data_IF_342652271722
#
_entry.id   IF_342652271722
#
_cell.length_a   1.000
_cell.length_b   1.000
_cell.length_c   1.000
_cell.angle_alpha   90.00
_cell.angle_beta   90.00
_cell.angle_gamma   90.00
#
_symmetry.space_group_name_H-M   'P 1'
#
loop_
_entity.id
_entity.type
_entity.pdbx_description
1 polymer ?
#
# COMPACT_ATOMS: atom_id res chain seq x y z
N UNK A 1 -21.23 22.91 38.01
CA UNK A 1 -19.66 23.55 37.53
C UNK A 1 -19.32 22.77 36.87
N UNK A 2 -18.42 22.12 37.35
CA UNK A 2 -16.91 21.37 36.82
C UNK A 2 -17.68 20.14 35.65
N UNK A 3 -18.90 19.60 35.69
CA UNK A 3 -18.66 18.73 34.53
C UNK A 3 -19.45 19.53 33.47
N UNK A 4 -20.24 20.99 33.11
CA UNK A 4 -20.78 21.91 32.57
C UNK A 4 -19.57 22.58 32.15
N UNK A 5 -18.51 23.11 32.25
CA UNK A 5 -17.51 23.68 32.07
C UNK A 5 -16.45 22.29 31.73
N UNK A 6 -16.13 21.00 31.76
CA UNK A 6 -15.91 19.82 31.03
C UNK A 6 -16.75 19.50 29.32
N UNK A 7 -17.93 20.10 29.43
CA UNK A 7 -18.88 19.54 28.78
C UNK A 7 -18.49 20.60 27.61
N UNK A 8 -18.39 22.41 27.69
CA UNK A 8 -17.78 23.21 27.09
C UNK A 8 -16.31 23.47 26.42
N UNK A 9 -15.72 22.81 27.05
CA UNK A 9 -14.51 22.52 26.88
C UNK A 9 -14.13 21.28 25.64
N UNK A 10 -15.18 20.32 26.02
CA UNK A 10 -14.55 18.89 25.00
C UNK A 10 -15.51 19.59 23.86
N UNK A 11 -16.81 20.38 23.53
CA UNK A 11 -17.44 21.23 22.42
C UNK A 11 -16.14 22.10 21.77
N UNK A 12 -15.21 22.78 22.71
CA UNK A 12 -14.53 23.74 21.67
C UNK A 12 -13.43 22.82 20.86
N UNK A 13 -12.90 21.71 21.82
CA UNK A 13 -12.04 21.20 21.11
C UNK A 13 -12.65 20.27 20.03
N UNK A 14 -13.57 19.67 19.89
CA UNK A 14 -14.40 19.53 19.06
C UNK A 14 -14.39 20.07 17.98
N UNK A 15 -14.71 21.04 18.09
CA UNK A 15 -15.25 22.18 16.62
C UNK A 15 -14.02 23.04 16.32
N UNK A 16 -12.88 22.96 17.12
CA UNK A 16 -11.70 23.29 16.25
C UNK A 16 -11.15 22.19 15.26
N UNK A 17 -11.04 20.62 15.67
CA UNK A 17 -10.68 19.79 15.05
C UNK A 17 -11.18 19.78 13.69
N UNK A 18 -12.54 20.07 14.19
CA UNK A 18 -13.51 20.05 13.17
C UNK A 18 -13.40 20.86 11.96
N UNK A 19 -13.47 22.69 12.59
CA UNK A 19 -13.04 23.37 11.97
C UNK A 19 -11.50 23.55 10.60
N UNK A 20 -10.57 22.83 11.16
CA UNK A 20 -9.63 22.19 10.55
C UNK A 20 -9.57 21.29 9.51
N UNK A 21 -10.18 19.98 9.96
CA UNK A 21 -10.90 19.13 8.79
C UNK A 21 -11.48 19.72 7.61
N UNK A 22 -12.67 20.43 7.98
CA UNK A 22 -13.11 21.69 6.90
C UNK A 22 -12.47 22.33 6.03
N UNK A 23 -11.39 23.40 6.57
CA UNK A 23 -10.86 23.92 5.91
C UNK A 23 -10.00 23.00 5.01
N UNK A 24 -9.09 22.43 4.99
CA UNK A 24 -8.23 21.11 5.11
C UNK A 24 -9.10 20.04 3.61
N UNK A 25 -10.17 20.31 3.56
CA UNK A 25 -10.93 19.18 3.12
C UNK A 25 -10.56 18.56 1.75
N UNK A 26 -10.11 19.31 0.72
CA UNK A 26 -9.61 19.22 -0.09
C UNK A 26 -8.31 18.99 -0.42
N UNK A 27 -7.42 18.84 0.51
CA UNK A 27 -6.13 18.56 0.65
C UNK A 27 -5.92 17.46 1.27
N UNK A 28 -4.80 16.98 1.17
CA UNK A 28 -3.94 15.57 1.96
C UNK A 28 -3.34 16.50 3.06
N UNK A 29 -3.87 16.56 4.47
CA UNK A 29 -3.51 16.72 6.13
C UNK A 29 -2.63 15.81 6.17
N UNK A 30 -1.46 16.48 7.34
CA UNK A 30 -0.53 15.54 8.19
C UNK A 30 -1.08 15.14 9.81
N UNK A 31 -1.26 14.70 10.22
CA UNK A 31 -2.17 14.30 11.64
C UNK A 31 -0.92 13.32 12.50
N UNK A 32 -0.76 14.31 13.63
CA UNK A 32 0.10 13.49 14.75
C UNK A 32 -0.71 13.02 15.79
N UNK A 33 -0.74 12.03 16.61
CA UNK A 33 -1.02 11.97 17.65
C UNK A 33 0.06 12.40 18.66
N UNK A 34 -0.42 13.36 19.74
CA UNK A 34 0.63 14.11 20.43
C UNK A 34 0.73 13.39 21.61
N UNK A 35 1.88 12.81 22.61
CA UNK A 35 2.21 12.02 24.06
C UNK A 35 1.20 12.97 24.89
N UNK A 36 0.99 12.21 26.01
CA UNK A 36 0.39 12.91 27.27
C UNK A 36 1.79 13.53 27.91
N UNK A 37 2.37 14.38 27.40
CA UNK A 37 3.28 15.35 28.57
C UNK A 37 3.80 17.09 28.23
N UNK A 38 4.14 18.02 29.05
CA UNK A 38 3.27 18.21 29.26
C UNK A 38 2.73 19.80 27.96
N UNK A 39 1.27 19.12 27.35
CA UNK A 39 0.55 19.77 26.60
C UNK A 39 -0.63 20.28 27.18
N UNK A 40 -0.86 21.47 26.97
CA UNK A 40 -1.85 22.53 27.99
C UNK A 40 -3.53 21.42 27.64
N UNK A 41 -4.29 20.95 28.68
CA UNK A 41 -5.23 20.12 28.13
C UNK A 41 -6.25 20.84 27.13
N UNK A 42 -6.93 20.00 26.56
CA UNK A 42 -7.73 20.62 25.11
C UNK A 42 -6.88 21.81 24.08
N UNK A 43 -5.79 21.81 24.28
CA UNK A 43 -4.92 22.30 22.78
C UNK A 43 -4.69 21.55 21.95
N UNK A 44 -4.83 22.24 20.78
CA UNK A 44 -4.23 21.56 19.27
C UNK A 44 -3.42 22.37 18.71
N UNK A 45 -2.12 21.58 18.08
CA UNK A 45 -1.30 22.46 17.22
C UNK A 45 -2.21 22.11 15.75
N UNK A 46 -1.59 23.73 15.22
CA UNK A 46 -2.10 23.82 13.70
C UNK A 46 -0.61 24.46 13.19
N UNK A 47 -0.24 23.94 12.23
CA UNK A 47 0.72 24.40 11.18
C UNK A 47 0.36 24.09 9.71
N UNK A 48 -0.03 25.25 9.03
CA UNK A 48 -0.44 24.66 7.59
C UNK A 48 -1.80 23.73 7.23
N UNK A 49 -1.27 22.64 6.84
CA UNK A 49 -1.43 21.78 6.54
C UNK A 49 -1.46 20.16 7.59
N UNK A 50 -0.38 20.66 8.42
CA UNK A 50 -0.31 19.59 9.74
C UNK A 50 -1.35 19.99 10.86
N UNK A 51 -1.53 18.88 11.51
CA UNK A 51 -2.04 19.05 12.73
C UNK A 51 -1.23 18.21 13.68
N UNK A 52 -1.60 18.53 15.15
CA UNK A 52 -0.95 17.62 16.27
C UNK A 52 -2.18 18.02 17.16
N UNK A 53 -2.57 16.57 17.36
CA UNK A 53 -3.89 16.58 18.41
C UNK A 53 -3.07 15.72 19.52
N UNK A 54 -3.25 16.57 20.73
CA UNK A 54 -3.34 15.51 22.31
C UNK A 54 -4.07 14.31 21.95
N UNK A 55 -3.58 13.10 23.08
CA UNK A 55 -4.45 12.28 23.11
C UNK A 55 -5.73 12.75 23.83
N UNK A 56 -5.49 13.65 25.10
CA UNK A 56 -6.28 13.90 25.75
C UNK A 56 -7.40 14.87 25.40
N UNK A 57 -6.63 15.72 24.33
CA UNK A 57 -7.97 16.34 23.59
C UNK A 57 -8.43 15.58 22.44
N UNK A 58 -8.09 15.00 21.92
CA UNK A 58 -8.86 13.90 20.96
C UNK A 58 -9.77 13.04 21.73
N UNK A 59 -9.81 12.31 23.23
CA UNK A 59 -10.62 11.67 23.94
C UNK A 59 -11.68 12.63 24.04
N UNK A 60 -11.26 14.03 24.69
CA UNK A 60 -12.58 14.99 24.83
C UNK A 60 -13.64 15.64 23.58
N UNK A 61 -13.15 15.72 22.29
CA UNK A 61 -13.67 15.92 20.96
C UNK A 61 -14.08 14.77 21.14
N UNK A 62 -13.28 13.16 20.98
CA UNK A 62 -14.78 12.00 20.87
C UNK A 62 -15.92 11.80 21.83
N UNK A 63 -15.99 12.41 23.08
CA UNK A 63 -16.85 12.44 24.25
C UNK A 63 -18.08 13.21 24.17
N UNK A 64 -17.43 14.16 22.71
CA UNK A 64 -18.80 15.10 22.36
C UNK A 64 -19.47 14.60 21.16
N UNK A 65 -17.99 14.17 20.37
CA UNK A 65 -18.72 13.55 19.15
C UNK A 65 -19.62 12.71 18.87
N UNK A 66 -19.08 11.43 19.66
CA UNK A 66 -20.03 10.36 20.39
C UNK A 66 -21.63 10.32 20.14
N UNK A 67 -22.18 11.24 21.35
CA UNK A 67 -23.71 11.22 21.63
C UNK A 67 -24.38 12.30 19.97
N UNK A 68 -23.49 13.23 19.68
CA UNK A 68 -23.67 13.95 18.90
C UNK A 68 -24.03 13.03 17.29
N UNK A 69 -23.61 12.01 17.02
CA UNK A 69 -23.20 11.21 16.02
C UNK A 69 -24.68 10.47 16.20
N UNK A 70 -25.04 9.77 17.16
CA UNK A 70 -26.17 8.89 17.55
C UNK A 70 -27.86 9.39 17.55
N UNK A 71 -27.34 10.98 18.02
CA UNK A 71 -28.13 11.69 17.71
C UNK A 71 -28.80 12.18 16.54
N UNK A 72 -27.92 12.30 15.78
CA UNK A 72 -28.44 12.63 14.28
C UNK A 72 -28.23 11.08 13.83
N UNK A 73 -28.24 10.19 13.88
CA UNK A 73 -28.13 9.43 13.08
C UNK A 73 -30.31 8.68 13.39
N UNK A 74 -30.77 9.32 14.54
CA UNK A 74 -31.71 8.95 14.40
C UNK A 74 -32.87 10.29 14.54
N UNK A 75 -32.37 11.66 14.51
CA UNK A 75 -32.54 12.85 14.82
C UNK A 75 -34.09 12.81 13.69
N UNK A 76 -34.93 14.02 13.63
CA UNK A 76 -36.26 13.83 12.53
C UNK A 76 -35.79 15.33 11.58
N UNK A 77 -34.47 15.67 12.30
CA UNK A 77 -34.09 17.08 11.69
C UNK A 77 -34.07 17.08 10.50
N UNK A 78 -33.72 18.52 9.67
CA UNK A 78 -33.82 18.51 7.93
C UNK A 78 -32.39 17.83 7.84
N UNK A 79 -32.58 17.09 6.89
CA UNK A 79 -31.80 15.94 6.00
C UNK A 79 -29.91 16.38 5.94
N UNK A 80 -30.25 18.14 5.48
CA UNK A 80 -28.64 18.67 5.25
C UNK A 80 -27.86 18.76 6.60
N UNK A 81 -28.31 19.39 7.42
CA UNK A 81 -28.46 19.22 9.14
C UNK A 81 -27.97 18.26 9.63
N UNK A 82 -28.47 17.45 9.54
CA UNK A 82 -28.42 15.96 9.89
C UNK A 82 -26.90 15.42 9.54
N UNK A 83 -27.09 15.52 7.82
CA UNK A 83 -25.99 14.86 6.77
C UNK A 83 -24.51 15.67 7.40
N UNK A 84 -24.55 17.39 7.66
CA UNK A 84 -23.40 17.32 8.13
C UNK A 84 -22.99 17.16 9.61
N UNK A 85 -23.54 17.25 10.69
CA UNK A 85 -23.17 16.35 11.85
C UNK A 85 -22.82 15.13 11.70
N UNK A 86 -23.40 14.13 11.46
CA UNK A 86 -22.62 12.92 11.01
C UNK A 86 -21.59 13.00 10.05
N UNK A 87 -21.22 13.64 9.54
CA UNK A 87 -20.05 13.47 8.68
C UNK A 87 -18.87 14.51 9.29
N UNK A 88 -19.33 15.69 10.23
CA UNK A 88 -18.04 16.41 11.59
C UNK A 88 -17.41 15.50 12.69
N UNK A 89 -18.96 14.88 12.91
CA UNK A 89 -18.61 13.73 14.21
C UNK A 89 -17.54 12.37 13.48
N UNK A 90 -18.35 11.40 12.78
CA UNK A 90 -17.45 10.73 12.02
C UNK A 90 -15.73 10.93 11.70
N UNK A 91 -15.39 12.29 11.62
CA UNK A 91 -14.33 12.44 11.09
C UNK A 91 -13.87 12.02 12.61
N UNK A 92 -14.29 12.91 13.74
CA UNK A 92 -13.68 12.60 15.37
C UNK A 92 -13.85 10.99 15.57
N UNK A 93 -14.56 10.66 15.71
CA UNK A 93 -14.73 8.80 15.52
C UNK A 93 -13.94 7.94 15.22
N UNK A 94 -13.74 8.66 13.40
CA UNK A 94 -12.55 7.63 12.78
C UNK A 94 -11.23 8.44 13.26
N UNK A 95 -10.96 9.45 13.95
CA UNK A 95 -9.82 9.88 13.85
C UNK A 95 -9.17 9.26 15.50
N UNK A 96 -10.20 8.97 16.48
CA UNK A 96 -9.91 8.33 17.19
C UNK A 96 -10.16 6.54 17.16
N UNK A 97 -10.66 5.96 16.54
CA UNK A 97 -10.28 4.46 16.23
C UNK A 97 -11.05 4.37 14.70
N UNK A 98 -9.85 4.08 13.82
CA UNK A 98 -9.34 3.30 12.43
C UNK A 98 -10.82 2.33 12.17
N UNK A 99 -10.74 1.73 13.13
CA UNK A 99 -11.94 0.31 12.77
C UNK A 99 -13.46 0.75 13.01
N UNK A 100 -13.80 1.73 13.19
CA UNK A 100 -15.47 2.26 14.07
C UNK A 100 -16.21 2.24 12.58
N UNK A 101 -16.75 1.22 12.44
CA UNK A 101 -17.69 0.47 11.20
C UNK A 101 -18.42 1.33 10.91
N UNK A 102 -19.50 1.37 11.82
CA UNK A 102 -20.79 2.59 11.83
C UNK A 102 -20.29 4.51 11.91
N UNK A 103 -19.57 4.36 11.24
CA UNK A 103 -19.07 5.78 11.45
C UNK A 103 -18.47 5.54 9.20
N UNK A 104 -17.62 4.66 9.45
CA UNK A 104 -17.67 4.71 8.06
C UNK A 104 -18.85 4.38 7.29
N UNK A 105 -19.65 3.13 7.38
CA UNK A 105 -20.89 3.07 7.25
C UNK A 105 -21.71 3.96 6.88
N UNK A 106 -21.88 4.98 7.86
CA UNK A 106 -22.89 6.62 7.89
C UNK A 106 -22.06 7.08 6.57
N UNK A 107 -20.72 7.78 6.88
CA UNK A 107 -20.29 8.20 5.48
C UNK A 107 -20.38 7.71 4.16
N UNK A 108 -20.51 6.40 3.95
CA UNK A 108 -20.73 5.45 3.10
C UNK A 108 -22.18 6.20 2.14
N UNK A 109 -23.27 5.60 3.26
CA UNK A 109 -24.79 5.94 3.15
C UNK A 109 -24.76 7.75 2.72
N UNK A 110 -24.13 9.03 3.39
CA UNK A 110 -23.88 9.68 3.18
C UNK A 110 -23.30 10.39 1.21
N UNK A 111 -22.24 9.53 0.93
CA UNK A 111 -21.76 9.73 -0.21
C UNK A 111 -22.56 9.36 -1.51
N UNK A 112 -23.41 7.73 -1.06
CA UNK A 112 -24.35 6.92 -1.68
C UNK A 112 -25.66 8.07 -2.42
N UNK A 113 -26.27 8.89 -0.95
CA UNK A 113 -27.40 9.48 -1.48
C UNK A 113 -27.38 10.80 -1.84
N UNK A 114 -25.79 11.71 -1.78
CA UNK A 114 -25.71 12.77 -2.21
C UNK A 114 -24.91 12.59 -3.98
N UNK A 115 -24.55 11.67 -3.96
CA UNK A 115 -23.61 10.88 -5.22
C UNK A 115 -24.05 9.76 -6.05
N UNK A 116 -25.12 9.77 -6.31
CA UNK A 116 -25.62 8.56 -7.10
C UNK A 116 -24.58 8.15 -7.65
N UNK A 117 -24.18 6.90 -7.97
CA UNK A 117 -23.16 6.38 -8.89
C UNK A 117 -23.91 6.16 -10.21
N UNK A 118 -25.33 6.05 -10.60
CA UNK A 118 -25.81 5.90 -11.53
C UNK A 118 -26.37 7.20 -12.15
N UNK A 119 -26.00 8.52 -11.57
CA UNK A 119 -26.00 10.10 -12.27
C UNK A 119 -25.29 10.30 -12.99
N UNK A 120 -25.85 10.32 -14.71
CA UNK A 120 -24.74 10.97 -15.35
C UNK A 120 -24.43 12.41 -14.69
N UNK A 121 -25.57 13.32 -14.83
CA UNK A 121 -25.65 14.35 -14.23
C UNK A 121 -26.63 14.94 -13.46
N UNK A 122 -26.73 15.15 -12.52
CA UNK A 122 -27.29 15.64 -11.47
C UNK A 122 -26.51 17.15 -11.19
N UNK A 123 -27.43 18.25 -11.27
CA UNK A 123 -27.82 19.79 -10.66
C UNK A 123 -26.36 19.56 -9.25
N UNK A 124 -25.72 20.50 -9.17
CA UNK A 124 -24.87 21.07 -7.88
C UNK A 124 -25.87 21.14 -6.96
N UNK A 125 -25.72 20.25 -6.15
CA UNK A 125 -26.39 20.86 -4.54
C UNK A 125 -25.98 21.82 -4.59
N UNK A 126 -27.40 22.98 -4.22
CA UNK A 126 -28.19 24.39 -3.52
C UNK A 126 -27.20 24.88 -2.33
N UNK A 127 -26.18 23.68 -1.70
CA UNK A 127 -25.56 23.99 -0.84
C UNK A 127 -23.95 23.23 -1.01
N UNK A 128 -23.08 23.75 -0.34
CA UNK A 128 -21.56 22.87 -0.84
C UNK A 128 -22.08 21.70 0.41
N UNK A 129 -21.73 20.46 -0.01
CA UNK A 129 -21.94 19.20 0.78
C UNK A 129 -20.80 18.97 1.70
N UNK A 130 -21.02 18.73 3.09
CA UNK A 130 -20.07 18.56 4.03
C UNK A 130 -19.26 17.44 3.64
N UNK A 131 -19.08 16.38 2.69
CA UNK A 131 -18.30 15.28 2.11
C UNK A 131 -18.83 15.35 0.69
N UNK A 132 -17.73 15.03 0.09
CA UNK A 132 -17.82 14.43 -1.31
C UNK A 132 -17.12 13.43 -1.63
N UNK A 133 -16.97 12.48 -3.04
CA UNK A 133 -15.73 11.61 -3.26
C UNK A 133 -14.58 11.91 -3.01
N UNK A 134 -14.28 12.83 -3.32
CA UNK A 134 -12.68 13.72 -3.39
C UNK A 134 -12.36 13.81 -2.44
N UNK A 135 -13.28 14.75 -1.48
CA UNK A 135 -12.87 14.90 0.16
C UNK A 135 -12.91 14.03 0.63
N UNK A 136 -13.43 12.97 0.64
CA UNK A 136 -13.43 11.69 0.95
C UNK A 136 -11.89 10.67 0.81
N UNK A 137 -11.47 11.16 -0.52
CA UNK A 137 -10.63 10.37 -0.85
C UNK A 137 -9.15 11.18 0.18
N UNK A 138 -9.55 12.52 -0.25
CA UNK A 138 -8.26 13.23 0.69
C UNK A 138 -7.93 13.28 2.38
N UNK A 139 -9.21 12.54 2.68
CA UNK A 139 -9.38 12.38 4.05
C UNK A 139 -8.99 10.88 4.29
N UNK A 140 -9.19 9.62 3.77
CA UNK A 140 -8.51 8.19 3.92
C UNK A 140 -7.28 8.89 3.26
N UNK A 141 -6.82 9.94 2.60
CA UNK A 141 -5.35 9.44 2.49
C UNK A 141 -4.12 10.34 3.16
N UNK A 142 -4.83 11.34 4.36
CA UNK A 142 -4.42 11.78 5.43
C UNK A 142 -4.10 11.12 6.31
N UNK A 143 -5.28 10.32 6.55
CA UNK A 143 -5.44 8.68 7.88
C UNK A 143 -4.65 7.44 7.70
N UNK A 144 -4.15 7.56 6.36
CA UNK A 144 -3.81 6.19 6.13
C UNK A 144 -2.04 6.43 5.83
N UNK A 145 -1.65 8.18 5.33
CA UNK A 145 -0.30 8.10 5.51
C UNK A 145 0.14 9.07 6.08
N UNK A 146 -0.67 9.47 7.30
CA UNK A 146 0.28 10.20 8.48
C UNK A 146 0.92 9.28 9.57
N UNK A 147 1.51 9.59 10.58
CA UNK A 147 2.04 8.70 11.46
C UNK A 147 0.94 8.10 12.31
N UNK A 148 -0.10 7.73 12.07
CA UNK A 148 -1.19 7.13 13.00
C UNK A 148 -0.97 5.70 12.53
N UNK A 149 -0.05 4.86 13.59
CA UNK A 149 0.33 3.39 13.25
C UNK A 149 -1.02 2.99 13.50
N UNK A 150 -2.38 3.08 14.40
CA UNK A 150 -3.06 1.89 13.88
C UNK A 150 -3.76 2.30 12.47
N UNK A 151 -4.07 4.13 12.49
CA UNK A 151 -5.09 3.92 10.75
C UNK A 151 -4.53 3.62 9.65
N UNK A 152 -2.89 3.53 9.73
CA UNK A 152 -1.78 2.82 8.85
C UNK A 152 -2.12 1.80 7.88
N UNK A 153 -2.15 0.83 9.17
CA UNK A 153 -3.01 -0.64 8.57
C UNK A 153 -4.37 -1.25 9.06
N UNK A 154 -5.37 -0.26 9.37
CA UNK A 154 -6.12 -0.28 9.39
C UNK A 154 -7.29 -0.87 7.86
N UNK A 155 -7.35 -2.54 8.20
CA UNK A 155 -8.50 -3.22 7.06
C UNK A 155 -9.85 -2.61 6.66
N UNK A 156 -10.36 -1.75 7.91
CA UNK A 156 -11.65 -1.24 7.82
C UNK A 156 -11.47 0.26 7.07
N UNK A 157 -10.07 1.01 7.08
CA UNK A 157 -10.18 2.32 5.98
C UNK A 157 -9.67 1.91 4.83
N UNK A 158 -8.93 0.89 4.45
CA UNK A 158 -8.34 0.23 3.08
C UNK A 158 -9.26 -0.45 2.23
N UNK A 159 -10.59 -0.81 3.14
CA UNK A 159 -11.73 -1.29 2.66
C UNK A 159 -12.47 -0.40 2.22
N UNK A 160 -12.77 1.03 3.06
CA UNK A 160 -13.39 2.07 2.89
C UNK A 160 -12.91 2.88 1.47
N UNK A 161 -11.31 2.65 0.98
CA UNK A 161 -10.81 3.41 0.17
C UNK A 161 -10.87 2.49 -1.22
N UNK A 162 -10.95 1.14 -1.05
CA UNK A 162 -10.85 0.58 -1.89
C UNK A 162 -12.90 0.15 -2.65
N UNK A 163 -13.94 0.71 -1.57
CA UNK A 163 -14.98 0.20 -2.11
C UNK A 163 -15.39 1.91 -2.75
N UNK A 164 -14.48 2.92 -2.41
CA UNK A 164 -14.96 4.31 -2.69
C UNK A 164 -14.60 4.54 -3.45
N UNK A 165 -13.31 4.27 -4.39
CA UNK A 165 -12.75 3.79 -6.15
C UNK A 165 -13.50 3.22 -7.10
N UNK A 166 -14.34 2.06 -6.31
CA UNK A 166 -14.75 1.31 -6.95
C UNK A 166 -16.61 1.79 -7.20
N UNK A 167 -16.97 2.47 -6.46
CA UNK A 167 -17.97 3.11 -6.45
C UNK A 167 -18.38 4.31 -7.16
N UNK A 168 -16.69 5.10 -7.25
CA UNK A 168 -16.62 6.05 -8.20
C UNK A 168 -15.42 6.23 -9.17
N UNK A 169 -15.85 5.20 -10.22
CA UNK A 169 -14.68 5.13 -11.10
C UNK A 169 -14.18 6.48 -11.84
N UNK A 170 -15.16 7.72 -11.84
CA UNK A 170 -14.53 9.12 -11.66
C UNK A 170 -14.10 9.85 -11.39
N UNK A 171 -13.32 9.29 -10.00
CA UNK A 171 -12.00 9.33 -9.55
C UNK A 171 -10.68 9.26 -9.97
N UNK A 172 -10.85 7.93 -10.88
CA UNK A 172 -9.69 7.67 -11.73
C UNK A 172 -9.23 8.08 -13.01
N UNK A 173 -10.57 8.45 -13.49
CA UNK A 173 -10.57 9.24 -15.04
C UNK A 173 -11.68 10.09 -15.42
N UNK A 174 -11.13 11.18 -15.80
CA UNK A 174 -11.59 12.10 -16.17
C UNK A 174 -12.88 11.68 -17.12
N UNK A 175 -13.89 12.67 -17.37
CA UNK A 175 -15.02 11.61 -18.73
C UNK A 175 -14.38 12.40 -20.16
N UNK A 176 -14.38 10.80 -20.55
CA UNK A 176 -14.17 11.10 -22.34
C UNK A 176 -14.67 12.43 -23.03
N UNK A 177 -13.48 13.41 -23.87
CA UNK A 177 -14.50 13.62 -25.13
C UNK A 177 -13.19 13.71 -25.94
N UNK A 178 -13.43 13.93 -26.91
CA UNK A 178 -12.48 13.33 -28.40
C UNK A 178 -11.18 13.61 -28.41
N UNK A 179 -10.96 12.65 -29.25
CA UNK A 179 -9.26 12.43 -29.89
C UNK A 179 -7.99 13.28 -28.76
N UNK A 180 -8.04 14.60 -28.62
CA UNK A 180 -7.03 15.79 -27.78
C UNK A 180 -7.34 15.24 -26.36
N UNK A 181 -8.64 14.84 -26.05
CA UNK A 181 -9.20 14.51 -24.63
C UNK A 181 -8.30 13.15 -24.19
N UNK A 182 -8.41 12.44 -25.29
CA UNK A 182 -7.93 10.84 -24.91
C UNK A 182 -6.56 11.04 -24.05
N UNK A 183 -5.58 11.27 -24.92
CA UNK A 183 -4.04 12.08 -24.07
C UNK A 183 -4.42 12.71 -22.95
N UNK A 184 -4.98 13.35 -22.75
CA UNK A 184 -5.27 14.49 -21.19
C UNK A 184 -5.84 13.14 -20.57
N UNK A 185 -6.75 12.49 -20.78
CA UNK A 185 -7.25 11.58 -19.85
C UNK A 185 -6.04 10.20 -19.58
N UNK A 186 -5.69 9.93 -20.13
CA UNK A 186 -4.53 9.22 -20.02
C UNK A 186 -3.23 9.71 -19.47
N UNK A 187 -2.81 11.00 -19.41
CA UNK A 187 -1.92 11.95 -18.71
C UNK A 187 -2.59 11.80 -17.05
N UNK A 188 -3.47 12.12 -16.96
CA UNK A 188 -4.52 12.18 -15.85
C UNK A 188 -4.45 10.86 -14.90
N UNK A 189 -4.77 9.54 -15.79
CA UNK A 189 -4.72 8.12 -15.27
C UNK A 189 -3.47 7.97 -14.53
N UNK A 190 -2.03 8.59 -15.58
CA UNK A 190 -0.99 7.91 -15.40
C UNK A 190 -0.85 8.58 -13.77
N UNK A 191 -0.77 10.27 -13.54
CA UNK A 191 -0.77 11.12 -12.83
C UNK A 191 -1.60 10.70 -11.64
N UNK A 192 -2.46 10.29 -11.69
CA UNK A 192 -3.64 9.43 -10.32
C UNK A 192 -2.40 7.97 -10.33
N UNK A 193 -2.40 7.52 -11.02
CA UNK A 193 -2.09 6.02 -10.34
C UNK A 193 -0.57 6.22 -9.63
N UNK A 194 0.45 6.93 -10.28
CA UNK A 194 1.26 7.68 -9.12
C UNK A 194 1.33 8.33 -8.11
N UNK A 195 -0.32 8.89 -7.75
CA UNK A 195 -0.65 9.38 -6.41
C UNK A 195 -0.92 8.45 -6.08
N UNK A 196 -1.94 7.71 -6.26
CA UNK A 196 -1.69 5.43 -5.48
C UNK A 196 -0.81 4.89 -4.96
N UNK A 197 0.22 4.95 -5.74
CA UNK A 197 1.49 4.21 -5.58
C UNK A 197 2.54 5.22 -4.68
N UNK A 198 2.06 6.57 -4.58
CA UNK A 198 2.70 7.45 -3.97
C UNK A 198 2.31 7.02 -2.37
N UNK A 199 0.62 6.95 -2.32
CA UNK A 199 -0.09 6.99 -1.07
C UNK A 199 0.26 5.59 -0.51
N UNK A 200 0.30 4.52 -1.29
CA UNK A 200 0.78 2.94 -1.02
C UNK A 200 2.53 2.97 -0.40
N UNK A 201 3.80 3.76 -1.11
CA UNK A 201 4.67 3.51 -0.57
C UNK A 201 4.61 4.08 0.82
N UNK A 202 4.22 5.36 1.02
CA UNK A 202 4.25 6.16 2.38
C UNK A 202 3.51 5.25 3.59
N UNK A 203 2.47 4.81 3.07
CA UNK A 203 1.48 3.58 4.77
C UNK A 203 2.25 2.77 4.43
N UNK A 204 3.12 2.05 3.54
CA UNK A 204 4.29 0.82 3.73
C UNK A 204 5.23 1.22 4.51
N UNK A 205 5.76 2.78 4.53
CA UNK A 205 6.87 3.20 5.26
C UNK A 205 6.51 3.38 6.51
N UNK A 206 5.18 4.05 6.32
CA UNK A 206 4.68 4.22 8.34
C UNK A 206 4.39 3.20 8.86
N UNK A 207 4.22 2.39 8.22
CA UNK A 207 4.27 0.76 9.16
C UNK A 207 4.73 -0.09 8.68
N UNK A 208 6.50 -0.67 8.82
CA UNK A 208 6.62 -1.99 8.51
C UNK A 208 5.41 -3.61 8.38
N UNK A 209 5.55 -3.81 7.67
CA UNK A 209 5.12 -4.82 7.18
C UNK A 209 3.89 -4.64 6.92
N UNK A 210 3.37 -3.61 6.50
CA UNK A 210 1.85 -3.31 5.63
C UNK A 210 1.05 -4.39 5.19
N UNK A 211 0.57 -5.64 5.75
CA UNK A 211 -0.14 -6.48 4.81
C UNK A 211 -1.17 -5.64 3.80
N UNK A 212 -1.84 -4.46 4.50
CA UNK A 212 -3.48 -4.18 4.09
C UNK A 212 -2.62 -3.09 2.41
N UNK A 213 -1.76 -2.30 3.02
CA UNK A 213 -1.61 -1.45 2.13
C UNK A 213 -0.77 -2.64 0.84
N UNK A 214 0.16 -3.33 1.14
CA UNK A 214 0.41 -4.44 0.26
C UNK A 214 -0.89 -5.31 -0.22
N UNK A 215 -1.68 -5.56 -0.07
CA UNK A 215 -3.03 -6.11 -0.61
C UNK A 215 -3.96 -5.02 -2.00
N UNK A 216 -3.83 -4.38 -1.10
CA UNK A 216 -4.19 -2.68 -1.71
C UNK A 216 -3.53 -2.23 -3.27
N UNK A 217 -1.79 -2.83 -3.13
CA UNK A 217 -1.27 -2.91 -4.33
C UNK A 217 -2.00 -4.20 -5.43
N UNK A 218 -1.85 -4.86 -4.69
CA UNK A 218 -2.39 -6.43 -5.41
C UNK A 218 -3.75 -6.35 -6.56
N UNK A 219 -4.94 -5.15 -5.32
CA UNK A 219 -5.66 -4.89 -6.25
C UNK A 219 -5.53 -3.56 -7.14
N UNK A 220 -4.64 -2.59 -6.93
CA UNK A 220 -4.85 -1.66 -7.85
C UNK A 220 -3.80 -2.32 -9.40
N UNK A 221 -3.02 -3.16 -9.13
CA UNK A 221 -2.84 -3.98 -10.55
C UNK A 221 -3.78 -4.78 -10.80
N UNK A 222 -4.29 -5.60 -10.32
CA UNK A 222 -5.10 -6.54 -10.32
C UNK A 222 -6.83 -5.65 -11.48
N UNK A 223 -7.16 -5.22 -10.35
CA UNK A 223 -8.88 -4.56 -10.53
C UNK A 223 -8.54 -3.01 -11.56
N UNK A 224 -7.36 -2.44 -11.67
CA UNK A 224 -7.61 -1.00 -11.75
C UNK A 224 -6.13 -0.78 -12.79
N UNK A 225 -5.69 -2.23 -13.27
CA UNK A 225 -4.65 -1.70 -14.23
C UNK A 225 -3.21 -0.93 -13.76
N UNK A 226 -3.14 -0.68 -12.67
CA UNK A 226 -1.93 0.17 -12.27
C UNK A 226 -0.97 -0.40 -12.67
N UNK A 227 -0.43 0.21 -13.39
CA UNK A 227 1.39 -0.02 -13.60
C UNK A 227 2.24 0.23 -12.72
N UNK A 228 2.90 -0.48 -12.10
CA UNK A 228 4.13 0.13 -11.06
C UNK A 228 5.46 -0.30 -11.64
N UNK A 229 6.12 0.77 -11.58
CA UNK A 229 7.52 0.78 -11.75
C UNK A 229 8.54 -0.23 -11.30
N UNK A 230 9.40 -1.08 -11.79
CA UNK A 230 10.06 -2.12 -11.31
C UNK A 230 11.04 -1.81 -10.25
N UNK A 231 11.64 -0.61 -10.81
CA UNK A 231 12.98 -0.18 -10.60
C UNK A 231 12.53 1.04 -9.29
N UNK A 232 11.39 1.80 -9.27
CA UNK A 232 10.87 2.20 -7.65
C UNK A 232 10.74 1.01 -6.92
N UNK A 233 10.21 0.49 -7.51
CA UNK A 233 9.51 -1.20 -6.10
C UNK A 233 11.03 -1.85 -5.60
N UNK A 234 11.75 -1.74 -6.93
CA UNK A 234 13.21 -2.77 -6.24
C UNK A 234 13.82 -1.93 -5.21
N UNK A 235 14.09 -0.50 -6.06
CA UNK A 235 14.87 0.80 -5.10
C UNK A 235 13.86 0.76 -3.57
N UNK A 236 12.46 0.78 -3.69
CA UNK A 236 11.49 0.70 -2.18
C UNK A 236 11.73 -0.21 -1.10
N UNK A 237 12.53 -1.93 -1.88
CA UNK A 237 12.66 -3.24 -1.09
C UNK A 237 13.77 -3.10 -0.22
N UNK A 238 14.72 -2.84 -1.33
CA UNK A 238 16.23 -2.24 -0.38
C UNK A 238 16.50 -1.53 0.50
N UNK A 239 15.75 -0.32 0.66
CA UNK A 239 15.26 0.49 1.52
C UNK A 239 14.35 0.12 2.73
N UNK A 240 13.92 -1.12 2.47
CA UNK A 240 13.24 -1.95 3.53
C UNK A 240 13.69 -3.36 3.67
N UNK A 241 14.68 -3.83 3.84
CA UNK A 241 14.92 -5.11 3.66
C UNK A 241 14.29 -6.04 4.46
N UNK A 242 13.96 -5.75 5.71
CA UNK A 242 12.97 -6.73 6.30
C UNK A 242 10.89 -6.59 5.98
N UNK A 243 11.04 -6.17 5.07
CA UNK A 243 9.54 -6.04 5.36
C UNK A 243 8.82 -6.94 3.85
N UNK A 244 8.50 -8.34 4.80
CA UNK A 244 8.40 -9.05 4.17
C UNK A 244 6.81 -8.93 3.07
N UNK A 245 5.99 -7.73 3.24
CA UNK A 245 5.24 -7.36 2.62
C UNK A 245 5.41 -7.03 1.11
N UNK A 246 6.43 -6.39 0.93
CA UNK A 246 6.88 -5.31 0.27
C UNK A 246 7.80 -6.21 -0.91
N UNK A 247 8.90 -7.17 -0.07
CA UNK A 247 9.51 -8.13 -1.40
C UNK A 247 7.95 -9.34 -1.36
N UNK A 248 7.19 -9.87 -0.92
CA UNK A 248 6.12 -10.32 -1.44
C UNK A 248 5.50 -9.92 -2.75
N UNK A 249 5.26 -8.49 -2.76
CA UNK A 249 4.80 -7.84 -3.85
C UNK A 249 5.80 -7.70 -5.37
N UNK A 250 6.62 -7.30 -4.58
CA UNK A 250 8.05 -7.31 -5.92
C UNK A 250 7.78 -8.48 -6.88
N UNK A 251 7.81 -9.54 -5.97
CA UNK A 251 7.85 -11.05 -6.47
C UNK A 251 5.97 -11.23 -7.29
N UNK A 252 4.92 -10.56 -6.49
CA UNK A 252 3.98 -11.13 -7.39
C UNK A 252 3.70 -10.13 -9.22
N UNK A 253 4.49 -8.65 -8.62
CA UNK A 253 4.86 -8.26 -10.01
C UNK A 253 5.65 -8.31 -10.89
N UNK A 254 6.16 -9.49 -10.49
CA UNK A 254 7.31 -9.54 -11.47
C UNK A 254 6.59 -11.14 -12.30
N UNK A 255 6.20 -11.72 -11.43
CA UNK A 255 4.95 -12.85 -12.03
C UNK A 255 3.83 -12.43 -13.19
N UNK A 256 3.07 -11.53 -12.57
CA UNK A 256 2.11 -10.45 -13.40
C UNK A 256 2.95 -10.18 -14.64
N UNK A 257 4.16 -9.66 -15.06
CA UNK A 257 4.87 -9.25 -16.22
C UNK A 257 5.23 -10.59 -17.01
N UNK A 258 5.10 -11.72 -16.89
CA UNK A 258 5.28 -12.87 -17.58
C UNK A 258 4.24 -13.17 -18.24
N UNK A 259 3.14 -12.77 -17.90
CA UNK A 259 1.80 -13.75 -18.29
C UNK A 259 1.34 -13.67 -19.66
N UNK A 260 0.87 -14.51 -20.32
CA UNK A 260 1.74 -14.63 -21.83
C UNK A 260 2.05 -13.84 -22.67
N UNK A 261 3.02 -13.21 -22.34
CA UNK A 261 4.18 -12.79 -23.62
C UNK A 261 3.97 -13.44 -24.29
N UNK A 262 3.28 -13.85 -25.51
CA UNK A 262 3.76 -14.15 -26.97
C UNK A 262 5.12 -14.46 -27.31
N UNK A 263 5.98 -15.42 -27.38
CA UNK A 263 7.10 -16.07 -28.03
C UNK A 263 7.69 -14.78 -29.01
N UNK A 264 8.23 -13.51 -28.21
CA UNK A 264 8.68 -12.31 -29.09
C UNK A 264 10.29 -11.96 -29.04
N UNK A 265 10.49 -10.84 -29.05
CA UNK A 265 11.92 -10.21 -28.92
C UNK A 265 11.61 -9.80 -27.53
N UNK A 266 10.35 -9.07 -26.85
CA UNK A 266 10.11 -9.19 -26.07
C UNK A 266 10.50 -9.59 -24.93
N UNK A 267 10.49 -10.37 -25.01
CA UNK A 267 10.41 -11.50 -23.92
C UNK A 267 11.38 -11.45 -23.57
N UNK A 268 12.64 -11.66 -24.28
CA UNK A 268 14.52 -11.44 -23.80
C UNK A 268 14.38 -10.35 -22.85
N UNK A 269 14.01 -8.73 -24.11
CA UNK A 269 14.64 -7.87 -23.14
C UNK A 269 13.42 -7.49 -21.35
N UNK A 270 12.81 -8.54 -21.33
CA UNK A 270 11.81 -8.63 -19.54
C UNK A 270 12.58 -9.49 -18.92
N UNK A 271 13.52 -10.52 -19.57
CA UNK A 271 14.40 -11.67 -18.86
C UNK A 271 15.70 -10.37 -18.07
N UNK A 272 16.68 -9.88 -19.17
CA UNK A 272 17.57 -9.24 -19.54
C UNK A 272 17.52 -8.43 -18.08
N UNK A 273 15.85 -7.56 -18.32
CA UNK A 273 15.45 -6.91 -16.97
C UNK A 273 15.93 -7.19 -15.42
N UNK A 274 15.36 -8.60 -15.13
CA UNK A 274 14.83 -9.36 -14.03
C UNK A 274 16.17 -9.77 -13.75
N UNK A 275 17.03 -10.15 -14.96
CA UNK A 275 18.35 -10.35 -14.28
C UNK A 275 19.19 -9.59 -13.99
N UNK A 276 18.71 -8.51 -14.22
CA UNK A 276 19.91 -7.58 -13.94
C UNK A 276 19.53 -6.49 -12.60
N UNK A 277 18.20 -7.12 -12.15
CA UNK A 277 17.40 -6.30 -10.70
C UNK A 277 17.61 -7.22 -9.66
N UNK A 278 17.89 -8.99 -10.16
CA UNK A 278 17.93 -9.99 -9.49
C UNK A 278 19.68 -10.04 -8.96
N UNK A 279 20.31 -9.92 -9.31
CA UNK A 279 21.68 -8.98 -9.55
C UNK A 279 22.23 -7.79 -8.38
N UNK A 280 21.22 -6.36 -8.40
CA UNK A 280 21.02 -5.63 -7.78
C UNK A 280 20.76 -6.01 -6.20
N UNK A 281 20.06 -7.03 -6.28
CA UNK A 281 19.43 -7.50 -5.04
C UNK A 281 20.33 -8.19 -4.41
N UNK A 282 20.70 -9.26 -4.75
CA UNK A 282 21.76 -10.19 -4.40
C UNK A 282 22.80 -9.59 -3.95
N UNK A 283 23.36 -8.76 -4.45
CA UNK A 283 24.85 -7.97 -4.37
C UNK A 283 24.45 -7.11 -3.01
N UNK A 284 23.26 -6.29 -2.99
CA UNK A 284 22.79 -5.69 -2.29
C UNK A 284 22.39 -6.53 -0.73
N UNK A 285 21.95 -7.71 -0.88
CA UNK A 285 21.95 -8.61 0.08
C UNK A 285 23.37 -9.47 0.68
N UNK A 286 24.22 -9.16 -0.11
CA UNK A 286 25.76 -9.90 0.32
C UNK A 286 26.63 -9.01 0.83
N UNK A 287 26.82 -7.76 0.30
CA UNK A 287 27.87 -6.94 0.73
C UNK A 287 27.06 -5.79 1.42
N UNK A 288 25.55 -5.07 1.56
CA UNK A 288 25.15 -4.35 2.21
C UNK A 288 24.51 -4.48 3.70
N UNK A 289 23.35 -5.84 3.36
CA UNK A 289 22.23 -5.95 4.40
C UNK A 289 22.50 -7.67 4.21
N UNK A 290 23.34 -8.27 4.87
CA UNK A 290 23.45 -9.88 4.92
C UNK A 290 22.17 -10.02 5.96
N UNK A 291 21.69 -11.18 5.89
CA UNK A 291 21.08 -12.00 6.89
C UNK A 291 19.39 -11.57 6.99
N UNK A 292 18.90 -10.82 5.94
CA UNK A 292 17.71 -10.21 5.99
C UNK A 292 16.30 -11.57 5.12
N UNK A 293 15.78 -12.79 5.88
CA UNK A 293 15.01 -13.33 5.82
C UNK A 293 14.17 -13.11 4.25
N UNK A 294 13.56 -11.45 4.57
CA UNK A 294 12.34 -11.57 3.64
C UNK A 294 12.97 -11.46 2.00
N UNK A 295 14.57 -10.60 2.23
CA UNK A 295 14.93 -10.71 0.63
C UNK A 295 15.54 -12.50 0.36
N UNK A 296 16.05 -12.97 1.07
CA UNK A 296 16.36 -14.29 1.06
C UNK A 296 15.19 -15.38 0.39
N UNK A 297 13.87 -14.65 0.73
CA UNK A 297 12.44 -15.29 0.40
C UNK A 297 11.96 -15.23 -0.65
N UNK A 298 12.38 -13.63 -1.45
CA UNK A 298 12.29 -13.56 -2.49
C UNK A 298 13.23 -14.10 -3.53
N UNK A 299 14.67 -13.99 -3.39
CA UNK A 299 15.12 -14.46 -4.40
C UNK A 299 15.20 -16.20 -4.82
N UNK A 300 14.83 -16.63 -3.40
CA UNK A 300 14.14 -18.30 -3.35
C UNK A 300 12.88 -17.97 -4.31
N UNK A 301 12.19 -17.59 -4.35
CA UNK A 301 10.58 -17.25 -5.33
C UNK A 301 11.14 -17.29 -6.65
N UNK A 302 12.00 -15.93 -6.73
CA UNK A 302 12.54 -15.65 -8.38
C UNK A 302 12.88 -17.27 -8.96
N UNK A 303 13.99 -17.65 -8.13
CA UNK A 303 14.81 -18.85 -8.89
C UNK A 303 14.03 -20.18 -9.18
N UNK A 304 13.24 -20.21 -8.11
CA UNK A 304 12.12 -21.96 -7.69
C UNK A 304 11.23 -21.70 -8.45
N UNK A 305 10.52 -20.83 -8.84
CA UNK A 305 8.95 -20.53 -9.82
C UNK A 305 9.44 -20.10 -11.14
N UNK A 306 10.70 -20.28 -11.49
CA UNK A 306 10.78 -19.78 -12.84
C UNK A 306 10.08 -18.67 -13.75
N UNK A 307 10.41 -17.58 -12.55
CA UNK A 307 11.24 -16.31 -12.88
C UNK A 307 12.00 -15.69 -14.21
N UNK A 308 12.77 -16.68 -14.39
CA UNK A 308 14.33 -16.29 -15.21
C UNK A 308 14.31 -17.64 -16.07
N UNK A 309 13.30 -18.72 -16.14
CA UNK A 309 12.90 -19.59 -17.07
C UNK A 309 13.27 -19.07 -18.49
N UNK A 310 13.53 -19.37 -19.18
CA UNK A 310 13.77 -19.34 -20.67
C UNK A 310 15.13 -19.76 -21.93
N UNK A 311 14.14 -20.02 -23.25
CA UNK A 311 15.09 -21.01 -23.73
C UNK A 311 16.53 -21.07 -24.14
N UNK A 312 17.42 -22.04 -23.77
CA UNK A 312 18.67 -22.33 -23.78
C UNK A 312 18.92 -22.31 -25.27
N UNK A 313 18.68 -21.06 -26.02
CA UNK A 313 19.12 -20.65 -27.43
C UNK A 313 20.46 -19.54 -27.24
N UNK A 314 21.25 -20.01 -26.46
CA UNK A 314 22.69 -19.15 -26.93
C UNK A 314 23.29 -20.12 -27.71
N UNK A 315 22.75 -19.16 -29.37
CA UNK A 315 23.97 -19.52 -30.28
C UNK A 315 25.21 -19.97 -30.30
N UNK A 316 25.89 -19.44 -29.68
CA UNK A 316 27.12 -19.26 -29.03
C UNK A 316 27.99 -20.11 -28.36
N UNK A 317 26.97 -21.30 -27.75
CA UNK A 317 27.66 -22.00 -27.17
C UNK A 317 28.23 -22.26 -25.68
N UNK A 318 28.22 -21.00 -25.12
CA UNK A 318 28.75 -20.93 -23.80
C UNK A 318 27.98 -19.51 -22.63
N UNK A 319 27.38 -20.68 -22.02
CA UNK A 319 26.61 -20.36 -20.72
C UNK A 319 25.76 -20.80 -20.33
N UNK A 320 25.23 -21.64 -19.61
CA UNK A 320 23.53 -21.68 -19.33
C UNK A 320 22.93 -20.77 -19.34
N UNK A 321 21.91 -20.44 -19.43
CA UNK A 321 20.79 -19.12 -19.11
C UNK A 321 21.10 -18.46 -17.77
N UNK A 322 20.08 -17.29 -17.95
CA UNK A 322 19.99 -16.27 -16.65
C UNK A 322 20.35 -16.73 -15.49
N UNK A 323 19.27 -17.81 -15.31
CA UNK A 323 18.85 -18.82 -13.98
C UNK A 323 20.25 -19.76 -13.67
N UNK A 324 21.14 -19.97 -14.18
CA UNK A 324 22.44 -21.09 -14.30
C UNK A 324 23.53 -19.82 -13.73
N UNK A 325 23.75 -18.57 -14.19
CA UNK A 325 24.76 -17.70 -14.29
C UNK A 325 24.05 -17.78 -12.39
N UNK A 326 23.08 -17.24 -12.09
CA UNK A 326 22.84 -16.73 -10.77
C UNK A 326 23.17 -18.12 -9.79
N UNK A 327 23.05 -19.00 -10.01
CA UNK A 327 23.24 -20.31 -9.43
C UNK A 327 24.67 -20.67 -9.07
N UNK A 328 25.49 -20.64 -10.09
CA UNK A 328 26.85 -20.39 -10.03
C UNK A 328 27.74 -19.30 -9.44
N UNK A 329 27.05 -18.10 -9.31
CA UNK A 329 27.32 -16.81 -8.19
C UNK A 329 27.15 -17.48 -6.85
N UNK A 330 25.75 -18.33 -6.76
CA UNK A 330 25.22 -18.28 -5.25
C UNK A 330 26.25 -19.62 -4.87
N UNK A 331 26.61 -20.70 -5.28
CA UNK A 331 27.66 -21.83 -5.13
C UNK A 331 28.74 -21.26 -4.92
N UNK A 332 29.46 -20.03 -5.67
CA UNK A 332 30.67 -19.64 -5.57
C UNK A 332 30.61 -18.72 -3.75
N UNK A 333 29.45 -18.47 -3.42
CA UNK A 333 29.62 -17.52 -2.25
C UNK A 333 29.53 -18.70 -1.16
N UNK A 334 29.11 -20.03 -1.42
CA UNK A 334 28.92 -20.79 -0.09
C UNK A 334 30.05 -21.41 -0.12
N UNK A 335 30.69 -21.50 -1.08
CA UNK A 335 32.33 -22.34 -1.18
C UNK A 335 33.43 -21.39 -0.52
N UNK A 336 33.13 -20.30 -0.22
CA UNK A 336 34.14 -19.51 0.54
C UNK A 336 34.04 -20.06 1.83
N UNK A 337 35.73 -20.38 2.63
CA UNK A 337 35.86 -20.06 3.50
C UNK A 337 35.23 -18.92 4.56
N UNK A 338 35.50 -18.97 5.75
CA UNK A 338 34.85 -17.53 6.48
C UNK A 338 35.60 -17.68 7.73
N UNK A 339 35.68 -16.52 8.10
CA UNK A 339 36.50 -16.21 9.51
C UNK A 339 35.54 -16.75 10.61
N UNK A 340 36.41 -17.08 11.95
CA UNK A 340 35.68 -17.87 13.28
C UNK A 340 34.52 -16.70 14.08
N UNK A 341 34.62 -15.49 13.49
CA UNK A 341 34.09 -14.44 14.36
C UNK A 341 33.05 -13.58 12.97
N UNK A 342 31.92 -14.33 12.60
CA UNK A 342 31.26 -13.49 11.84
C UNK A 342 29.66 -12.98 12.72
N UNK A 343 29.79 -11.84 12.23
CA UNK A 343 28.50 -11.27 13.10
C UNK A 343 27.29 -11.82 12.86
N UNK A 344 26.53 -11.37 13.23
CA UNK A 344 25.48 -12.57 13.52
C UNK A 344 24.53 -12.80 12.26
N UNK A 345 24.42 -11.22 11.70
CA UNK A 345 23.58 -11.30 10.26
C UNK A 345 24.21 -11.89 9.05
N UNK A 346 25.74 -11.87 8.63
CA UNK A 346 26.61 -12.79 7.81
C UNK A 346 26.26 -14.52 8.10
N UNK A 347 26.03 -15.08 9.57
CA UNK A 347 25.42 -16.00 9.59
C UNK A 347 24.41 -16.34 9.34
N UNK A 348 23.60 -15.60 9.68
CA UNK A 348 22.12 -15.58 8.68
C UNK A 348 22.05 -15.75 7.50
N UNK A 349 22.67 -15.16 7.00
CA UNK A 349 22.82 -15.16 5.59
C UNK A 349 23.42 -16.45 5.01
N UNK A 350 24.16 -17.42 5.44
CA UNK A 350 24.82 -18.48 4.93
C UNK A 350 23.54 -19.49 5.28
N UNK A 351 22.70 -19.48 6.23
CA UNK A 351 21.83 -20.29 6.61
C UNK A 351 20.70 -20.49 5.28
N UNK A 352 20.36 -19.49 5.17
CA UNK A 352 19.74 -18.69 3.84
C UNK A 352 20.43 -19.08 2.94
N UNK A 353 21.18 -18.76 2.59
CA UNK A 353 22.36 -18.96 1.45
C UNK A 353 21.65 -20.62 0.77
N UNK A 354 22.73 -21.70 2.11
CA UNK A 354 22.92 -22.95 2.06
C UNK A 354 21.80 -23.91 1.66
N UNK A 355 20.15 -23.00 2.63
CA UNK A 355 19.26 -23.83 2.12
C UNK A 355 18.82 -23.56 0.82
N UNK A 356 19.03 -22.66 0.60
CA UNK A 356 18.85 -22.14 -0.96
C UNK A 356 19.26 -23.26 -2.01
N UNK A 357 20.77 -23.03 -1.95
CA UNK A 357 21.51 -24.22 -3.16
C UNK A 357 21.35 -25.78 -2.92
N UNK A 358 21.10 -26.07 -1.82
CA UNK A 358 20.24 -27.60 -1.41
C UNK A 358 19.17 -27.53 -1.97
N UNK A 359 18.02 -27.11 -1.75
CA UNK A 359 17.11 -27.04 -2.69
C UNK A 359 16.90 -26.86 -3.73
N UNK A 360 17.74 -25.84 -4.66
CA UNK A 360 18.10 -25.81 -5.81
C UNK A 360 18.62 -27.36 -6.66
N UNK A 361 19.59 -27.71 -6.22
CA UNK A 361 20.17 -29.08 -6.14
C UNK A 361 19.04 -30.23 -5.70
N UNK A 362 18.10 -30.24 -5.04
CA UNK A 362 17.47 -31.21 -4.96
C UNK A 362 16.12 -30.92 -5.58
N UNK A 363 15.81 -29.59 -6.79
CA UNK A 363 14.67 -29.80 -8.00
C UNK A 363 15.87 -30.38 -9.15
N UNK A 364 17.15 -30.10 -9.08
CA UNK A 364 17.53 -30.58 -10.45
C UNK A 364 17.93 -32.31 -9.97
N UNK A 365 17.82 -32.83 -9.37
CA UNK A 365 17.81 -34.14 -9.14
C UNK A 365 16.63 -34.55 -8.95
N UNK A 366 15.31 -33.95 -8.60
CA UNK A 366 14.09 -34.50 -8.93
C UNK A 366 13.89 -34.58 -10.32
N UNK A 367 14.01 -33.85 -10.96
CA UNK A 367 13.95 -33.23 -13.01
C UNK A 367 14.79 -34.63 -13.54
N UNK A 368 16.00 -34.88 -13.27
CA UNK A 368 17.09 -35.97 -13.39
C UNK A 368 16.18 -37.21 -13.07
N UNK A 369 15.66 -37.69 -12.13
CA UNK A 369 15.14 -38.80 -12.31
C UNK A 369 13.71 -39.00 -12.85
N UNK A 370 12.73 -37.76 -12.93
CA UNK A 370 11.77 -38.05 -13.79
C UNK A 370 11.88 -38.04 -15.41
N UNK A 371 13.22 -37.22 -16.09
CA UNK A 371 13.46 -37.29 -17.51
C UNK A 371 14.08 -38.98 -17.58
N UNK A 372 14.75 -39.51 -16.72
CA UNK A 372 15.07 -41.01 -16.74
C UNK A 372 13.59 -42.09 -16.89
N UNK A 373 12.99 -41.77 -16.06
CA UNK A 373 11.88 -42.65 -15.95
C UNK A 373 10.94 -42.48 -17.68
N UNK A 374 11.12 -41.17 -18.18
CA UNK A 374 10.47 -40.86 -19.29
C UNK A 374 10.96 -41.67 -20.65
N UNK A 375 12.27 -41.84 -20.30
CA UNK A 375 13.32 -41.98 -21.76
C UNK A 375 12.99 -43.99 -21.41
N UNK A 376 12.77 -44.56 -21.00
CA UNK A 376 12.35 -45.96 -20.65
C UNK A 376 11.53 -46.62 -20.92
N UNK A 377 10.41 -46.04 -21.38
CA UNK A 377 9.21 -46.40 -22.42
C UNK A 377 9.53 -46.52 -23.49
N UNK A 378 9.37 -48.08 -24.12
CA UNK A 378 9.71 -48.87 -25.16
C UNK A 378 8.53 -47.76 -26.37
N UNK A 379 9.00 -48.07 -27.37
CA UNK A 379 7.99 -47.42 -28.74
C UNK A 379 7.03 -47.68 -28.72
#
# INVERSE_FOLDING_TARGET
>A
MADADAAAEAAAVYERITAFFQLHRHEEVQIELLPFYPIPDGHIYVDATAIGIPKSSLWKAFRHAHPLFFAALHAPSAEASRTSTIATASTILLLHDSEYLTAVNARKRILLSLFPPSSLAQAAPTSLPPITPLTELAFLTSLLTSPLHRHTKSPVLWSHRRWLLTTYPGLTTLPSRPSSARAAAAKAARKWARGEISTLFRAAEAHPRNYYAWTYARWLAGSRNVQFNQEDLVSWCIKHPSDVSGWGWLWTAERRSLAPAVYTDRRRDVLVQRYNQLLVVLKYSHEISPGHESLWRFIRAVLMQGVLDGDDDDAAGRGGGYKARIVDMLRGWDAREWPVRVAEDIWRERVCLRALVRDIDAMAAGYAVADTEMSDQPP
#
